data_IF_619694182041
#
_entry.id   IF_619694182041
#
_cell.length_a   1.000
_cell.length_b   1.000
_cell.length_c   1.000
_cell.angle_alpha   90.00
_cell.angle_beta   90.00
_cell.angle_gamma   90.00
#
_symmetry.space_group_name_H-M   'P 1'
#
loop_
_entity.id
_entity.type
_entity.pdbx_description
1 polymer ?
#
# COMPACT_ATOMS: atom_id res chain seq x y z
N UNK A 1 12.52 -19.00 0.93
CA UNK A 1 12.13 -18.95 2.30
C UNK A 1 11.27 -18.83 2.65
N UNK A 2 10.19 -19.16 3.36
CA UNK A 2 9.23 -18.79 3.95
C UNK A 2 9.15 -17.91 5.09
N UNK A 3 8.20 -16.53 4.89
CA UNK A 3 8.02 -15.94 5.99
C UNK A 3 6.67 -15.83 6.26
N UNK A 4 6.45 -15.71 8.20
CA UNK A 4 4.85 -16.30 8.35
C UNK A 4 4.32 -14.22 8.74
N UNK A 5 2.94 -14.42 8.27
CA UNK A 5 2.37 -12.91 8.87
C UNK A 5 1.20 -13.01 9.15
N UNK A 6 0.41 -11.63 9.65
CA UNK A 6 -0.78 -11.53 9.49
C UNK A 6 -1.14 -10.32 8.96
N UNK A 7 -2.34 -10.30 8.19
CA UNK A 7 -3.33 -9.02 8.02
C UNK A 7 -4.05 -8.27 8.79
N UNK A 8 -4.18 -7.26 9.26
CA UNK A 8 -5.32 -6.14 10.30
C UNK A 8 -5.85 -5.52 9.65
N UNK A 9 -7.01 -5.26 10.58
CA UNK A 9 -7.73 -3.62 10.35
C UNK A 9 -8.62 -3.29 11.24
N UNK A 10 -9.38 -2.48 11.93
CA UNK A 10 -10.31 -2.40 12.79
C UNK A 10 -10.96 -3.61 13.40
N UNK A 11 -11.34 -4.23 12.51
CA UNK A 11 -12.16 -5.84 12.77
C UNK A 11 -11.78 -6.30 14.17
N UNK A 12 -10.14 -6.44 14.30
CA UNK A 12 -9.28 -6.89 15.29
C UNK A 12 -9.34 -6.48 16.30
N UNK A 13 -9.87 -5.16 16.21
CA UNK A 13 -9.62 -4.07 17.70
C UNK A 13 -8.54 -3.48 18.15
N UNK A 14 -7.94 -4.13 19.55
CA UNK A 14 -6.59 -3.45 20.53
C UNK A 14 -5.93 -4.86 19.86
N UNK A 15 -4.85 -4.77 19.55
CA UNK A 15 -4.20 -5.65 19.50
C UNK A 15 -2.95 -5.34 20.58
N UNK A 16 -2.35 -6.60 21.01
CA UNK A 16 -1.26 -6.40 22.17
C UNK A 16 -0.19 -6.95 21.12
N UNK A 17 0.14 -5.62 20.71
CA UNK A 17 1.16 -6.28 19.28
C UNK A 17 2.95 -6.98 20.54
N UNK A 18 2.99 -6.45 21.68
CA UNK A 18 4.32 -6.99 22.32
C UNK A 18 4.24 -8.43 22.53
N UNK A 19 2.82 -9.21 22.44
CA UNK A 19 2.58 -10.72 22.83
C UNK A 19 2.63 -11.23 21.15
N UNK A 20 2.01 -10.44 19.85
CA UNK A 20 2.41 -10.65 18.50
C UNK A 20 3.74 -10.79 17.73
N UNK A 21 4.61 -9.82 19.01
CA UNK A 21 5.98 -9.61 18.81
C UNK A 21 6.74 -10.79 19.13
N UNK A 22 6.71 -11.64 20.66
CA UNK A 22 7.25 -12.52 20.87
C UNK A 22 6.61 -13.77 20.48
N UNK A 23 5.70 -13.61 19.84
CA UNK A 23 4.98 -14.82 18.89
C UNK A 23 5.63 -14.87 17.46
N UNK A 24 6.77 -14.24 17.30
CA UNK A 24 7.79 -14.44 16.13
C UNK A 24 7.03 -14.36 14.75
N UNK A 25 6.38 -13.04 14.72
CA UNK A 25 5.81 -12.66 13.83
C UNK A 25 6.87 -11.97 12.63
N UNK A 26 6.76 -12.43 11.47
CA UNK A 26 7.87 -11.65 10.27
C UNK A 26 7.27 -10.68 9.64
N UNK A 27 6.29 -10.13 9.39
CA UNK A 27 5.18 -9.04 8.90
C UNK A 27 3.85 -9.05 9.39
N UNK A 28 3.49 -7.60 9.22
CA UNK A 28 2.19 -7.27 9.30
C UNK A 28 1.53 -6.67 7.93
N UNK A 29 0.41 -7.11 7.40
CA UNK A 29 0.05 -5.76 6.51
C UNK A 29 -1.46 -5.19 7.27
N UNK A 30 -1.40 -3.86 7.00
CA UNK A 30 -2.20 -3.27 7.97
C UNK A 30 -3.18 -2.02 6.90
N UNK A 31 -4.28 -2.33 7.18
CA UNK A 31 -5.45 -1.70 5.76
C UNK A 31 -5.37 0.06 6.22
N UNK A 32 -4.78 0.23 5.57
CA UNK A 32 -5.17 1.69 5.68
C UNK A 32 -6.47 2.94 5.44
N UNK A 33 -7.20 2.19 4.81
CA UNK A 33 -8.08 3.06 5.05
C UNK A 33 -10.29 2.29 4.51
N UNK A 34 -10.92 2.46 5.34
CA UNK A 34 -12.08 1.70 5.24
C UNK A 34 -13.13 2.16 3.60
N UNK A 35 -14.43 2.12 3.11
CA UNK A 35 -14.96 2.71 2.61
C UNK A 35 -15.12 4.00 2.64
N UNK A 36 -15.15 5.15 1.27
CA UNK A 36 -15.26 6.18 1.21
C UNK A 36 -13.99 6.89 1.57
N UNK A 37 -12.63 6.33 1.72
CA UNK A 37 -11.53 6.56 2.14
C UNK A 37 -11.44 7.47 3.60
N UNK A 38 -12.15 6.72 4.49
CA UNK A 38 -11.97 6.90 5.99
C UNK A 38 -10.94 5.89 6.26
N UNK A 39 -9.87 6.41 7.20
CA UNK A 39 -8.68 6.10 7.96
C UNK A 39 -9.51 5.02 8.58
N UNK A 40 -8.79 3.86 8.26
CA UNK A 40 -8.69 2.95 9.38
C UNK A 40 -8.70 3.11 10.82
N UNK A 41 -9.33 3.21 12.27
CA UNK A 41 -9.44 3.82 13.13
C UNK A 41 -8.63 3.09 13.64
N UNK A 42 -7.42 2.11 13.39
CA UNK A 42 -6.60 1.25 14.12
C UNK A 42 -5.17 1.40 13.40
N UNK A 43 -5.01 1.93 12.34
CA UNK A 43 -3.93 1.90 11.21
C UNK A 43 -2.95 2.67 12.10
N UNK A 44 -3.35 3.88 12.97
CA UNK A 44 -2.20 4.69 13.07
C UNK A 44 -1.22 3.78 14.72
N UNK A 45 -2.42 3.04 15.30
CA UNK A 45 -1.79 2.56 16.62
C UNK A 45 -1.44 1.11 16.13
N UNK A 46 -1.72 0.59 14.84
CA UNK A 46 -1.47 -0.95 14.56
C UNK A 46 0.36 -0.46 14.11
N UNK A 47 0.42 0.81 13.18
CA UNK A 47 1.47 1.04 12.45
C UNK A 47 2.67 1.87 13.51
N UNK A 48 2.09 2.28 14.80
CA UNK A 48 3.11 3.00 15.45
C UNK A 48 3.80 1.75 16.78
N UNK A 49 2.49 0.95 17.14
CA UNK A 49 3.48 -0.60 17.32
C UNK A 49 3.97 -1.22 16.82
N UNK A 50 3.78 -1.70 15.59
CA UNK A 50 4.67 -2.56 15.00
C UNK A 50 5.71 -2.38 14.71
N UNK A 51 6.01 -0.90 14.27
CA UNK A 51 7.42 -0.10 14.59
C UNK A 51 8.10 -0.03 16.40
N UNK A 52 7.48 -0.04 17.01
CA UNK A 52 8.11 0.27 18.34
C UNK A 52 8.82 -1.56 18.37
N UNK A 53 7.95 -2.79 18.50
CA UNK A 53 8.22 -3.61 18.40
C UNK A 53 9.22 -4.43 17.04
N UNK A 54 9.46 -3.92 15.98
CA UNK A 54 10.16 -4.15 15.00
C UNK A 54 9.44 -5.41 14.20
N UNK A 55 8.49 -4.98 13.97
CA UNK A 55 7.51 -5.91 12.91
C UNK A 55 7.49 -5.13 11.54
N UNK A 56 8.04 -5.75 10.44
CA UNK A 56 7.98 -5.48 9.28
C UNK A 56 6.89 -4.99 8.67
N UNK A 57 6.23 -3.76 8.10
CA UNK A 57 5.16 -3.56 7.87
C UNK A 57 5.02 -3.72 6.54
N UNK A 58 3.72 -3.95 5.87
CA UNK A 58 3.01 -3.52 4.68
C UNK A 58 2.01 -2.78 4.85
N UNK A 59 0.86 -2.63 3.62
CA UNK A 59 -0.10 -1.64 3.61
C UNK A 59 -1.44 -2.50 2.86
N UNK A 60 -2.35 -2.66 3.12
CA UNK A 60 -3.86 -2.42 1.94
C UNK A 60 -4.63 -1.50 1.92
N UNK A 61 -5.17 -1.57 0.67
CA UNK A 61 -6.53 -0.71 0.04
C UNK A 61 -7.62 -1.77 -0.30
N UNK A 62 -7.96 -1.59 0.32
CA UNK A 62 -9.79 -2.52 -0.15
C UNK A 62 -10.51 -1.27 -1.19
N UNK A 63 -10.28 -2.03 -2.42
CA UNK A 63 -11.06 -0.82 -3.41
C UNK A 63 -12.23 -1.11 -3.48
N UNK A 64 -13.05 -0.04 -3.30
CA UNK A 64 -14.62 0.40 -3.83
C UNK A 64 -14.43 1.15 -5.28
N UNK A 65 -13.55 1.71 -6.07
CA UNK A 65 -13.45 2.27 -7.17
C UNK A 65 -13.65 1.74 -8.64
N UNK A 66 -14.97 2.04 -9.27
CA UNK A 66 -15.27 2.08 -10.54
C UNK A 66 -14.83 2.56 -11.50
N UNK A 67 -14.14 3.57 -11.32
CA UNK A 67 -13.78 4.40 -12.34
C UNK A 67 -12.11 5.23 -11.81
N UNK A 68 -11.77 5.31 -12.78
CA UNK A 68 -10.35 5.79 -12.76
C UNK A 68 -9.79 6.56 -12.02
N UNK A 69 -10.90 7.70 -12.00
CA UNK A 69 -10.57 9.14 -10.73
C UNK A 69 -10.89 8.72 -9.70
N UNK A 70 -11.73 7.83 -9.48
CA UNK A 70 -12.10 6.59 -8.36
C UNK A 70 -11.27 6.02 -7.54
N UNK A 71 -10.60 5.31 -8.22
CA UNK A 71 -8.92 4.90 -8.33
C UNK A 71 -7.45 5.42 -7.44
N UNK A 72 -7.54 6.69 -8.58
CA UNK A 72 -6.35 7.95 -8.17
C UNK A 72 -6.97 8.48 -7.00
N UNK A 73 -7.89 8.94 -6.63
CA UNK A 73 -8.76 9.70 -5.19
C UNK A 73 -8.27 8.41 -3.89
N UNK A 74 -8.66 6.84 -4.55
CA UNK A 74 -8.11 6.05 -3.49
C UNK A 74 -6.30 5.65 -3.07
N UNK A 75 -5.70 5.48 -4.09
CA UNK A 75 -4.13 5.82 -4.30
C UNK A 75 -3.65 7.72 -3.49
N UNK A 76 -3.86 8.53 -4.15
CA UNK A 76 -3.86 9.74 -3.33
C UNK A 76 -4.05 9.37 -1.77
N UNK A 77 -5.15 9.23 -1.41
CA UNK A 77 -5.23 8.93 -0.07
C UNK A 77 -4.35 7.66 1.22
N UNK A 78 -4.35 7.04 -0.52
CA UNK A 78 -3.35 6.05 0.66
C UNK A 78 -1.87 6.71 0.78
N UNK A 79 -1.56 7.75 0.03
CA UNK A 79 -0.06 8.19 0.11
C UNK A 79 -0.25 9.11 0.91
N UNK A 80 -1.14 9.85 1.21
CA UNK A 80 -1.15 10.78 1.92
C UNK A 80 -1.49 10.55 3.55
N UNK A 81 -2.21 9.23 3.06
CA UNK A 81 -1.86 8.76 4.87
C UNK A 81 -0.69 8.12 5.58
N UNK A 82 0.19 7.69 4.50
CA UNK A 82 1.39 7.12 4.74
C UNK A 82 2.36 8.34 4.85
N UNK A 83 2.43 9.34 4.45
CA UNK A 83 3.34 10.71 4.53
C UNK A 83 4.18 10.25 4.67
N UNK A 84 5.17 9.43 3.24
CA UNK A 84 6.40 9.57 3.71
C UNK A 84 6.72 8.03 4.73
N UNK A 85 6.01 7.48 5.45
CA UNK A 85 6.15 6.69 6.51
C UNK A 85 7.62 5.07 5.51
N UNK A 86 7.57 4.63 5.92
CA UNK A 86 8.40 3.82 5.38
C UNK A 86 8.12 2.29 5.58
N UNK A 87 7.77 1.66 4.38
CA UNK A 87 7.08 0.75 4.56
C UNK A 87 7.98 -0.88 3.71
N UNK A 88 8.69 -1.54 4.56
CA UNK A 88 9.40 -2.72 4.36
C UNK A 88 8.53 -3.70 3.17
N UNK A 89 7.37 -4.01 3.57
CA UNK A 89 6.51 -4.72 2.29
C UNK A 89 5.69 -3.77 1.37
N UNK A 90 4.96 -4.28 0.34
CA UNK A 90 4.36 -3.03 -0.70
C UNK A 90 2.88 -2.69 0.09
N UNK A 91 2.87 -1.75 -0.42
CA UNK A 91 1.18 -1.55 -1.22
C UNK A 91 0.27 -2.25 -2.02
N UNK A 92 -0.65 -2.83 -0.57
CA UNK A 92 -1.52 -3.98 -2.07
C UNK A 92 -2.79 -3.43 -2.29
N UNK A 93 -3.09 -3.47 -3.57
CA UNK A 93 -4.18 -2.90 -4.12
C UNK A 93 -5.20 -4.68 -3.88
N UNK A 94 -6.39 -3.82 -3.12
CA UNK A 94 -6.74 -5.37 -3.25
C UNK A 94 -8.69 -5.18 -4.11
N UNK A 95 -8.38 -6.21 -4.77
CA UNK A 95 -9.60 -6.40 -5.70
C UNK A 95 -10.40 -7.83 -5.59
N UNK A 96 -11.69 -7.46 -4.70
CA UNK A 96 -12.40 -9.15 -4.49
C UNK A 96 -13.71 -7.84 -4.41
N UNK A 97 -13.88 -6.80 -4.41
CA UNK A 97 -15.44 -6.64 -4.65
C UNK A 97 -16.13 -6.97 -5.75
N UNK A 98 -17.15 -7.60 -5.08
CA UNK A 98 -18.12 -8.49 -6.14
C UNK A 98 -18.49 -7.35 -7.31
N UNK A 99 -19.12 -5.58 -7.04
CA UNK A 99 -19.15 -4.90 -8.20
C UNK A 99 -18.22 -4.63 -9.26
N UNK A 100 -17.10 -4.71 -9.13
CA UNK A 100 -15.77 -4.13 -9.83
C UNK A 100 -16.08 -5.33 -10.91
N UNK A 101 -16.36 -6.41 -10.10
CA UNK A 101 -16.67 -7.61 -11.76
C UNK A 101 -17.04 -7.12 -13.03
N UNK A 102 -18.49 -6.17 -12.86
CA UNK A 102 -19.12 -6.01 -14.23
C UNK A 102 -18.03 -5.41 -14.70
N UNK A 103 -17.04 -4.66 -14.66
CA UNK A 103 -16.54 -3.60 -15.08
C UNK A 103 -15.43 -4.93 -16.58
N UNK A 104 -15.35 -5.83 -16.39
CA UNK A 104 -14.38 -6.31 -16.77
C UNK A 104 -12.96 -6.39 -17.03
N UNK A 105 -12.19 -7.16 -17.53
CA UNK A 105 -10.48 -7.26 -17.09
C UNK A 105 -10.09 -5.71 -18.01
N UNK A 106 -9.94 -5.20 -18.89
CA UNK A 106 -9.49 -4.17 -19.15
C UNK A 106 -9.88 -3.25 -18.29
N UNK A 107 -10.73 -3.05 -18.30
CA UNK A 107 -11.41 -1.46 -16.93
C UNK A 107 -10.33 -1.88 -15.80
N UNK A 108 -10.38 -3.31 -14.96
CA UNK A 108 -9.56 -3.39 -13.97
C UNK A 108 -8.64 -3.21 -14.27
N UNK A 109 -7.62 -3.86 -15.27
CA UNK A 109 -6.44 -2.95 -15.38
C UNK A 109 -5.89 -1.95 -15.62
N UNK A 110 -7.02 -0.94 -16.13
CA UNK A 110 -6.64 0.47 -16.52
C UNK A 110 -6.56 1.16 -14.67
N UNK A 111 -7.33 0.81 -13.79
CA UNK A 111 -8.02 0.81 -12.49
C UNK A 111 -6.64 0.27 -11.75
N UNK A 112 -6.01 -0.60 -11.88
CA UNK A 112 -4.79 -1.36 -11.11
C UNK A 112 -3.43 -0.57 -11.60
N UNK A 113 -3.15 0.12 -12.94
CA UNK A 113 -2.50 1.30 -13.16
C UNK A 113 -2.48 2.14 -13.07
N UNK A 114 -3.50 3.02 -12.48
CA UNK A 114 -3.71 4.28 -12.02
C UNK A 114 -3.39 4.34 -10.67
N UNK A 115 -3.67 3.09 -9.81
CA UNK A 115 -3.35 3.15 -8.25
C UNK A 115 -1.76 3.24 -8.17
N UNK A 116 -1.23 1.77 -9.29
CA UNK A 116 0.21 1.33 -9.41
C UNK A 116 1.44 2.72 -9.44
N UNK A 117 0.83 3.54 -10.71
CA UNK A 117 1.71 5.20 -10.97
C UNK A 117 1.67 5.58 -9.99
N UNK A 118 0.50 6.01 -9.10
CA UNK A 118 0.65 7.42 -7.42
C UNK A 118 1.86 6.30 -6.70
N UNK A 119 1.24 5.01 -6.42
CA UNK A 119 1.72 4.68 -5.19
C UNK A 119 3.41 4.24 -5.93
N UNK A 120 3.66 3.87 -6.66
CA UNK A 120 5.32 4.05 -7.04
C UNK A 120 5.78 5.33 -7.28
N UNK A 121 5.29 6.43 -7.93
CA UNK A 121 5.77 7.94 -8.25
C UNK A 121 5.89 8.18 -6.62
N UNK A 122 4.98 7.72 -5.53
CA UNK A 122 5.48 7.85 -3.83
C UNK A 122 6.60 7.21 -2.99
N UNK A 123 7.08 6.10 -4.35
CA UNK A 123 8.27 5.57 -3.86
C UNK A 123 8.08 4.29 -3.05
N UNK A 124 7.13 3.55 -2.78
CA UNK A 124 6.37 2.34 -2.74
C UNK A 124 6.35 1.34 -3.62
N UNK A 125 6.63 0.46 -2.89
CA UNK A 125 6.33 -1.27 -3.56
C UNK A 125 5.08 -1.24 -3.52
N UNK A 126 4.52 -1.64 -4.64
CA UNK A 126 3.27 -1.97 -5.33
C UNK A 126 3.32 -4.07 -5.30
N UNK A 127 1.64 -4.03 -4.96
CA UNK A 127 1.46 -5.42 -5.64
C UNK A 127 -0.57 -5.92 -5.41
N UNK A 128 -0.60 -6.53 -5.57
CA UNK A 128 -2.13 -6.60 -5.54
C UNK A 128 -2.58 -7.88 -4.77
N UNK A 129 -3.79 -7.83 -3.91
CA UNK A 129 -4.21 -8.72 -3.41
C UNK A 129 -5.74 -9.01 -4.15
N UNK A 130 -5.24 -10.20 -4.56
CA UNK A 130 -7.12 -10.93 -4.51
C UNK A 130 -6.93 -12.75 -4.37
N UNK A 131 -8.35 -13.05 -4.68
CA UNK A 131 -8.80 -14.67 -4.09
C UNK A 131 -8.16 -15.15 -5.87
N UNK A 132 -7.81 -16.40 -5.43
CA UNK A 132 -7.86 -17.30 -6.86
C UNK A 132 -9.21 -17.14 -7.84
N UNK A 133 -9.80 -17.18 -7.74
CA UNK A 133 -11.17 -16.95 -8.91
C UNK A 133 -10.60 -15.33 -9.74
N UNK A 134 -10.59 -14.72 -8.60
CA UNK A 134 -10.22 -13.58 -9.18
C UNK A 134 -8.91 -13.45 -10.23
N UNK A 135 -7.93 -13.48 -9.58
CA UNK A 135 -6.42 -14.13 -10.22
C UNK A 135 -7.14 -15.01 -11.31
N UNK A 136 -7.49 -15.63 -11.57
CA UNK A 136 -7.76 -16.70 -13.13
C UNK A 136 -8.57 -16.14 -13.86
N UNK A 137 -10.07 -15.30 -13.50
CA UNK A 137 -10.89 -15.47 -14.15
C UNK A 137 -11.36 -13.75 -14.48
N UNK A 138 -10.90 -12.86 -13.73
CA UNK A 138 -10.96 -11.34 -14.06
C UNK A 138 -9.62 -10.80 -14.05
N UNK A 139 -8.31 -11.03 -13.48
CA UNK A 139 -7.24 -10.28 -13.71
C UNK A 139 -6.79 -10.56 -15.09
N UNK A 140 -6.39 -9.43 -16.00
CA UNK A 140 -5.56 -9.47 -17.31
C UNK A 140 -4.47 -10.04 -17.20
N UNK A 141 -3.63 -10.83 -18.25
CA UNK A 141 -2.61 -11.17 -18.46
C UNK A 141 -1.61 -9.71 -18.51
N UNK A 142 -1.77 -9.03 -18.65
CA UNK A 142 -0.73 -7.97 -18.40
C UNK A 142 -0.77 -7.15 -16.94
N UNK A 143 -1.87 -7.38 -15.82
CA UNK A 143 -1.26 -7.49 -14.61
C UNK A 143 -0.23 -8.51 -14.05
N UNK A 144 -0.03 -9.54 -14.67
CA UNK A 144 0.32 -10.67 -14.34
C UNK A 144 1.85 -10.27 -13.77
N UNK A 145 2.25 -9.68 -14.15
CA UNK A 145 3.51 -8.95 -13.86
C UNK A 145 3.69 -8.16 -12.85
N UNK A 146 3.10 -7.97 -12.11
CA UNK A 146 3.05 -7.44 -10.34
C UNK A 146 3.12 -8.89 -9.59
N UNK A 147 3.58 -8.68 -8.51
CA UNK A 147 3.56 -9.09 -7.74
C UNK A 147 2.00 -9.46 -7.37
N UNK A 148 1.52 -10.88 -6.75
CA UNK A 148 0.43 -11.39 -6.14
C UNK A 148 0.12 -11.65 -4.46
N UNK A 149 -0.66 -11.16 -4.23
CA UNK A 149 -1.07 -12.30 -2.34
C UNK A 149 -2.24 -12.71 -3.04
N UNK A 150 -2.35 -13.75 -2.89
CA UNK A 150 -3.53 -14.58 -3.42
C UNK A 150 -4.27 -15.10 -2.12
N UNK A 151 -5.65 -15.02 -1.99
CA UNK A 151 -6.09 -15.86 -0.60
C UNK A 151 -6.46 -17.02 -1.32
N UNK A 152 -6.73 -18.04 -0.48
CA UNK A 152 -7.46 -19.20 -0.78
C UNK A 152 -7.23 -19.89 0.58
N UNK A 153 -8.57 -20.51 0.74
CA UNK A 153 -8.88 -20.93 2.20
C UNK A 153 -9.74 -22.20 2.05
N UNK A 154 -9.48 -23.28 2.96
CA UNK A 154 -10.03 -24.31 3.01
C UNK A 154 -11.89 -24.25 3.53
N UNK A 155 -12.54 -25.25 2.68
CA UNK A 155 -13.94 -25.02 3.21
C UNK A 155 -14.34 -25.06 4.88
N UNK A 156 -13.89 -25.60 5.18
CA UNK A 156 -14.00 -25.56 6.65
C UNK A 156 -12.68 -25.03 7.27
N UNK A 157 -12.51 -23.85 7.48
CA UNK A 157 -11.14 -22.76 8.04
C UNK A 157 -11.53 -22.93 9.34
N UNK A 158 -10.19 -23.12 9.65
CA UNK A 158 -10.11 -23.09 11.49
C UNK A 158 -8.87 -22.63 11.83
N UNK A 159 -8.30 -22.46 11.00
CA UNK A 159 -6.84 -21.32 11.45
C UNK A 159 -5.58 -22.11 11.10
N UNK A 160 -5.85 -23.61 10.86
CA UNK A 160 -4.41 -23.99 10.40
C UNK A 160 -4.10 -24.16 8.73
N UNK A 161 -2.95 -24.13 8.42
CA UNK A 161 -2.39 -24.23 6.97
C UNK A 161 -2.32 -25.43 6.23
N UNK A 162 -3.21 -25.74 5.23
CA UNK A 162 -3.44 -26.84 4.55
C UNK A 162 -2.40 -26.40 3.25
N UNK A 163 -1.67 -27.33 3.00
CA UNK A 163 -0.23 -27.34 2.54
C UNK A 163 -1.35 -27.62 0.60
N UNK A 164 -1.74 -28.37 0.40
CA UNK A 164 -3.05 -29.23 -0.73
C UNK A 164 -3.33 -27.98 -1.65
N UNK A 165 -3.56 -26.72 -0.60
CA UNK A 165 -4.67 -25.53 -1.03
C UNK A 165 -3.57 -24.49 -1.38
N UNK A 166 -2.03 -24.63 -1.27
CA UNK A 166 -1.09 -23.73 -1.69
C UNK A 166 -1.21 -23.04 -3.23
N UNK A 167 -1.17 -22.03 -3.90
CA UNK A 167 -1.83 -21.14 -4.69
C UNK A 167 0.12 -21.64 -5.71
N UNK A 168 -0.06 -22.18 -6.97
CA UNK A 168 1.72 -22.18 -7.47
C UNK A 168 1.54 -21.25 -8.18
N UNK A 169 0.79 -19.52 -7.77
CA UNK A 169 1.51 -18.82 -8.11
C UNK A 169 0.99 -17.68 -7.07
N UNK A 170 1.71 -15.95 -7.72
CA UNK A 170 2.05 -15.16 -6.75
C UNK A 170 2.89 -15.45 -5.90
N UNK A 171 3.50 -14.27 -4.90
CA UNK A 171 4.39 -14.09 -4.41
C UNK A 171 4.33 -14.43 -2.56
N UNK A 172 2.79 -14.59 -2.81
CA UNK A 172 2.01 -14.48 -0.58
C UNK A 172 1.00 -15.57 -0.91
N UNK A 173 0.49 -16.08 0.14
CA UNK A 173 -0.74 -16.80 0.33
C UNK A 173 -0.91 -15.99 1.69
N UNK A 174 -2.78 -15.72 1.61
CA UNK A 174 -3.29 -15.75 2.74
C UNK A 174 -4.24 -16.86 2.82
N UNK A 175 -4.02 -17.95 3.96
CA UNK A 175 -4.35 -19.32 4.10
C UNK A 175 -5.42 -19.53 4.70
N UNK A 176 -5.66 -18.80 5.54
CA UNK A 176 -6.64 -18.71 6.78
C UNK A 176 -7.27 -17.25 7.27
N UNK A 177 -8.38 -17.11 7.38
CA UNK A 177 -9.63 -16.08 7.64
C UNK A 177 -10.03 -16.67 9.65
N UNK A 178 -9.20 -17.76 9.79
CA UNK A 178 -9.97 -18.22 11.29
C UNK A 178 -8.71 -18.11 12.15
N UNK A 179 -7.35 -17.81 11.87
CA UNK A 179 -6.81 -18.32 12.78
C UNK A 179 -6.68 -17.33 13.94
N UNK A 180 -6.27 -17.81 15.07
CA UNK A 180 -6.03 -17.51 16.85
C UNK A 180 -4.84 -17.10 17.39
N UNK A 181 -4.23 -16.07 17.43
CA UNK A 181 -2.70 -15.86 17.77
C UNK A 181 -3.02 -14.84 18.91
N UNK A 182 -2.04 -15.52 19.74
CA UNK A 182 -1.56 -14.88 21.51
C UNK A 182 -1.34 -13.23 21.10
N UNK A 183 -2.33 -12.30 22.05
CA UNK A 183 -2.46 -10.71 21.71
C UNK A 183 -3.10 -10.35 20.77
N UNK A 184 -4.32 -11.49 20.35
CA UNK A 184 -5.80 -10.44 19.18
C UNK A 184 -6.62 -11.21 19.72
N UNK A 185 -7.65 -10.97 20.11
CA UNK A 185 -9.35 -11.19 20.61
C UNK A 185 -9.70 -11.50 19.10
N UNK A 186 -9.92 -12.77 19.33
CA UNK A 186 -10.96 -13.37 18.03
C UNK A 186 -10.11 -14.21 17.18
N UNK A 187 -10.11 -14.23 15.85
CA UNK A 187 -9.41 -14.39 15.02
C UNK A 187 -9.06 -13.47 13.74
N UNK A 188 -7.72 -13.78 13.25
CA UNK A 188 -7.09 -12.85 12.06
C UNK A 188 -7.08 -13.62 10.99
N UNK A 189 -6.61 -12.79 9.92
CA UNK A 189 -6.05 -13.50 8.88
C UNK A 189 -4.25 -14.23 8.75
N UNK A 190 -4.37 -15.24 7.74
CA UNK A 190 -2.73 -15.47 8.25
C UNK A 190 -2.51 -15.95 7.00
N UNK A 191 -0.84 -15.41 6.70
CA UNK A 191 -0.24 -15.50 5.51
C UNK A 191 1.02 -15.70 5.47
N UNK A 192 1.83 -16.28 4.39
CA UNK A 192 3.18 -16.87 3.97
C UNK A 192 3.50 -16.56 2.95
N UNK A 193 4.14 -15.17 3.14
CA UNK A 193 5.14 -14.87 1.86
C UNK A 193 6.63 -15.52 1.34
N UNK A 194 6.65 -15.89 0.04
CA UNK A 194 7.56 -16.92 -0.65
C UNK A 194 9.15 -15.65 -0.82
N UNK A 195 8.74 -14.30 -1.25
CA UNK A 195 9.51 -13.07 -1.69
C UNK A 195 9.67 -12.27 -0.70
N UNK A 196 11.44 -12.14 -0.27
CA UNK A 196 11.57 -11.40 1.30
C UNK A 196 11.58 -10.43 0.55
N UNK A 197 11.20 -9.29 1.39
CA UNK A 197 11.05 -8.00 0.89
C UNK A 197 11.53 -6.90 1.93
N UNK A 198 12.54 -7.70 3.01
CA UNK A 198 13.14 -6.91 4.35
C UNK A 198 14.73 -7.25 3.61
N UNK A 199 15.11 -7.87 2.20
CA UNK A 199 16.64 -7.64 2.04
C UNK A 199 17.34 -6.35 1.97
N UNK A 200 17.95 -6.33 2.90
CA UNK A 200 18.54 -5.11 3.34
C UNK A 200 19.59 -4.05 2.40
N UNK A 201 19.54 -4.77 0.52
CA UNK A 201 20.54 -4.31 -0.36
C UNK A 201 19.20 -2.63 -0.45
N UNK A 202 18.45 -2.34 0.06
CA UNK A 202 17.62 -1.10 -0.12
C UNK A 202 17.89 -0.41 1.08
N UNK A 203 18.83 -0.51 2.29
CA UNK A 203 19.47 -0.01 2.95
C UNK A 203 20.62 1.01 3.28
N UNK A 204 21.57 0.67 2.18
CA UNK A 204 22.86 0.81 1.83
C UNK A 204 22.54 2.68 0.89
N UNK A 205 21.81 1.87 0.06
CA UNK A 205 21.52 3.76 -0.73
C UNK A 205 20.45 4.18 -0.49
N UNK A 206 20.00 4.28 1.05
CA UNK A 206 19.11 5.31 1.51
C UNK A 206 19.58 6.06 2.61
N UNK A 207 21.11 5.32 3.26
CA UNK A 207 21.39 6.00 4.13
C UNK A 207 22.39 7.00 3.69
N UNK A 208 22.65 6.69 2.71
CA UNK A 208 23.92 8.30 1.74
C UNK A 208 22.51 9.57 2.40
N UNK A 209 23.59 10.21 3.68
CA UNK A 209 22.95 11.25 3.89
C UNK A 209 23.77 12.27 3.12
N UNK A 210 22.47 12.52 2.59
CA UNK A 210 22.86 13.77 1.38
C UNK A 210 24.04 15.29 1.58
N UNK A 211 25.42 14.99 1.12
CA UNK A 211 26.06 16.10 1.30
C UNK A 211 25.42 17.54 2.06
N UNK A 212 26.24 18.20 2.43
CA UNK A 212 25.87 19.32 2.67
C UNK A 212 25.79 20.08 0.64
N UNK A 213 26.57 19.57 -0.07
CA UNK A 213 26.80 19.82 -1.40
C UNK A 213 25.73 19.02 -1.95
N UNK A 214 25.27 17.99 -1.99
CA UNK A 214 23.90 17.73 -2.47
C UNK A 214 22.69 18.68 -2.59
N UNK A 215 22.89 18.01 -0.84
CA UNK A 215 21.20 19.44 -0.49
C UNK A 215 21.32 20.89 -1.06
N UNK A 216 22.66 21.69 -1.14
CA UNK A 216 22.93 22.61 -2.05
C UNK A 216 22.45 22.65 -3.05
N UNK A 217 22.82 21.75 -4.13
CA UNK A 217 22.23 21.40 -5.52
C UNK A 217 21.06 20.80 -5.63
N UNK A 218 20.15 20.28 -4.90
CA UNK A 218 19.21 20.23 -4.97
C UNK A 218 17.97 21.32 -4.60
N UNK A 219 18.54 22.21 -3.91
CA UNK A 219 17.67 23.46 -3.29
C UNK A 219 18.03 24.62 -4.56
N UNK A 220 19.31 24.48 -5.07
CA UNK A 220 19.37 25.05 -6.41
C UNK A 220 18.95 25.16 -7.47
N UNK A 221 18.50 23.84 -7.73
CA UNK A 221 17.72 23.32 -9.29
C UNK A 221 16.49 23.25 -8.91
N UNK A 222 15.68 23.30 -7.36
CA UNK A 222 14.65 23.74 -7.54
C UNK A 222 14.08 25.44 -7.68
N UNK A 223 15.28 26.57 -7.05
CA UNK A 223 15.14 27.69 -7.29
C UNK A 223 15.15 28.46 -8.48
N UNK A 224 16.22 27.26 -9.50
CA UNK A 224 16.47 27.14 -10.91
C UNK A 224 15.49 26.89 -11.90
N UNK A 225 14.45 25.89 -11.36
CA UNK A 225 13.07 25.84 -12.24
C UNK A 225 12.03 26.83 -11.85
N UNK A 226 12.20 28.01 -10.67
CA UNK A 226 11.41 29.10 -10.70
C UNK A 226 11.38 30.47 -11.16
N UNK A 227 12.83 30.25 -11.45
CA UNK A 227 13.20 31.84 -12.44
C UNK A 227 12.19 32.19 -13.69
N UNK A 228 11.73 33.28 -13.24
CA UNK A 228 10.53 33.82 -14.57
C UNK A 228 9.46 33.45 -13.96
N UNK A 229 8.75 33.06 -12.72
CA UNK A 229 7.83 32.91 -12.49
C UNK A 229 7.19 34.20 -11.66
N UNK A 230 6.03 34.73 -12.45
CA UNK A 230 5.12 36.22 -11.78
C UNK A 230 4.41 35.74 -11.05
N UNK A 231 4.26 36.73 -10.31
CA UNK A 231 3.08 36.50 -9.65
C UNK A 231 1.37 37.06 -9.99
N UNK A 232 0.50 35.78 -9.42
CA UNK A 232 -0.46 35.79 -10.37
C UNK A 232 -1.80 37.17 -10.03
N UNK A 233 -2.83 37.12 -10.84
CA UNK A 233 -3.77 38.19 -10.42
C UNK A 233 -4.48 37.70 -9.72
N UNK A 234 -5.17 36.43 -9.55
CA UNK A 234 -6.03 35.63 -8.56
C UNK A 234 -5.22 33.99 -8.44
N UNK A 235 -6.20 33.23 -7.68
CA UNK A 235 -5.79 31.65 -7.28
C UNK A 235 -6.19 30.93 -8.83
N UNK A 236 -5.90 31.44 -9.63
CA UNK A 236 -5.53 30.68 -11.04
C UNK A 236 -4.46 30.25 -11.52
N UNK A 237 -4.17 29.31 -12.46
CA UNK A 237 -2.90 29.31 -13.29
C UNK A 237 -1.92 28.92 -12.35
N UNK A 238 -1.92 28.44 -10.92
CA UNK A 238 -0.73 28.72 -10.07
C UNK A 238 0.54 27.87 -10.69
N UNK A 239 0.57 26.73 -11.35
CA UNK A 239 2.11 26.07 -11.78
C UNK A 239 2.12 26.56 -13.02
N UNK A 240 1.72 27.82 -13.82
CA UNK A 240 2.10 28.35 -14.98
C UNK A 240 2.96 29.37 -14.59
N UNK A 241 4.33 29.57 -15.11
CA UNK A 241 5.29 31.16 -14.77
C UNK A 241 4.71 31.75 -15.14
N UNK A 242 3.91 32.00 -16.07
CA UNK A 242 3.60 33.69 -16.81
C UNK A 242 1.82 33.85 -17.04
N UNK A 243 1.37 32.74 -16.94
CA UNK A 243 -0.16 32.84 -17.19
C UNK A 243 -0.38 33.80 -15.82
N UNK A 244 -1.61 33.85 -16.23
CA UNK A 244 -2.11 34.89 -15.04
C UNK A 244 -1.81 35.86 -14.39
N UNK A 245 -0.34 36.44 -14.78
CA UNK A 245 0.06 37.51 -14.56
C UNK A 245 -0.32 38.54 -13.70
N UNK A 246 0.22 38.92 -12.63
CA UNK A 246 -0.50 40.33 -11.99
C UNK A 246 0.09 40.79 -10.83
N UNK A 247 -0.08 41.64 -9.80
CA UNK A 247 0.32 42.25 -8.42
C UNK A 247 -0.22 42.15 -7.23
N UNK A 248 -1.14 40.99 -7.39
CA UNK A 248 -1.97 40.28 -6.32
C UNK A 248 -1.39 39.16 -5.10
N UNK A 249 -0.26 39.40 -5.02
CA UNK A 249 0.76 38.31 -4.33
C UNK A 249 0.48 36.92 -4.39
N UNK A 250 -0.80 36.65 -5.10
CA UNK A 250 -0.56 35.13 -5.09
C UNK A 250 0.37 34.12 -5.60
N UNK A 251 0.66 33.46 -5.20
CA UNK A 251 2.06 32.34 -5.48
C UNK A 251 1.75 30.91 -5.80
N UNK A 252 2.26 30.22 -6.35
CA UNK A 252 2.48 28.75 -6.12
C UNK A 252 2.49 28.16 -4.53
N UNK A 253 3.29 28.69 -3.63
CA UNK A 253 3.94 28.60 -2.51
C UNK A 253 3.15 29.56 -1.43
#
# INVERSE_FOLDING_TARGET
MEIRGIDVSAWQGKIDWKTVADYSMGFAILRITEAGNVIDSYFEQNFSECRKYNIPVGAYKYSYAMTVAEIQSEARKVVEVLNGRKLQYPVWLDLEWNNQRSLGAEQIHKLAEAFEKIITAAGYKFGIYCNVDWYLNVICSHLKKYDFWIARYPASDNGTLQERLRPDFGVGWQYSSKAKIPGISGTVDRNIFYKDYNEAKDIEKENTVMTKSEAINVVLGIAEEEIGYLEKKNNSQLDSKTGNAGSANYTKY
#
